data_IF_577473448985
#
_entry.id   IF_577473448985
#
_cell.length_a   1.000
_cell.length_b   1.000
_cell.length_c   1.000
_cell.angle_alpha   90.00
_cell.angle_beta   90.00
_cell.angle_gamma   90.00
#
_symmetry.space_group_name_H-M   'P 1'
#
loop_
_entity.id
_entity.type
_entity.pdbx_description
1 polymer ?
#
# COMPACT_ATOMS: atom_id res chain seq x y z
N UNK A 1 9.54 2.59 -51.73
CA UNK A 1 10.48 2.59 -51.12
C UNK A 1 9.87 1.61 -49.61
N UNK A 2 10.48 0.39 -49.39
CA UNK A 2 10.10 -0.24 -48.38
C UNK A 2 10.34 0.04 -47.04
N UNK A 3 9.35 -0.10 -46.27
CA UNK A 3 9.55 -0.22 -44.83
C UNK A 3 10.76 -1.22 -44.13
N UNK A 4 11.27 -0.87 -43.42
CA UNK A 4 12.26 -2.28 -43.05
C UNK A 4 11.57 -3.15 -42.34
N UNK A 5 12.20 -4.31 -42.34
CA UNK A 5 11.48 -5.43 -41.42
C UNK A 5 11.33 -4.80 -39.73
N UNK A 6 12.72 -4.32 -39.28
CA UNK A 6 12.83 -4.08 -38.28
C UNK A 6 11.75 -2.77 -37.54
N UNK A 7 11.26 -2.18 -38.47
CA UNK A 7 10.50 -0.66 -37.77
C UNK A 7 8.96 -1.27 -38.05
N UNK A 8 8.86 -2.74 -39.06
CA UNK A 8 7.24 -2.65 -38.71
C UNK A 8 7.29 -3.75 -37.30
N UNK A 9 8.44 -4.25 -37.15
CA UNK A 9 8.18 -4.99 -35.68
C UNK A 9 8.15 -4.03 -34.75
N UNK A 10 9.04 -3.06 -35.05
CA UNK A 10 8.84 -2.20 -33.71
C UNK A 10 7.57 -1.81 -33.51
N UNK A 11 6.80 -0.95 -34.29
CA UNK A 11 5.55 -0.44 -34.31
C UNK A 11 4.57 -1.86 -33.48
N UNK A 12 4.70 -2.86 -33.91
CA UNK A 12 3.69 -4.59 -33.42
C UNK A 12 4.16 -4.23 -32.43
N UNK A 13 5.32 -3.91 -32.03
CA UNK A 13 5.85 -4.00 -30.76
C UNK A 13 5.73 -3.14 -29.83
N UNK A 14 5.32 -2.03 -29.95
CA UNK A 14 4.99 -0.69 -29.25
C UNK A 14 3.07 -0.65 -28.83
N UNK A 15 2.53 -1.60 -29.82
CA UNK A 15 1.15 -1.56 -29.96
C UNK A 15 0.71 -2.54 -28.87
N UNK A 16 1.16 -3.81 -29.03
CA UNK A 16 1.29 -4.82 -28.24
C UNK A 16 1.67 -4.95 -26.68
N UNK A 17 2.88 -3.95 -26.30
CA UNK A 17 3.23 -3.66 -25.09
C UNK A 17 2.17 -2.31 -24.97
N UNK A 18 1.43 -1.36 -25.34
CA UNK A 18 -0.25 -0.69 -25.49
C UNK A 18 -1.19 -1.04 -25.03
N UNK A 19 -1.37 -2.40 -25.29
CA UNK A 19 -2.89 -2.92 -25.38
C UNK A 19 -2.14 -3.69 -23.63
N UNK A 20 -1.07 -4.48 -24.09
CA UNK A 20 -1.24 -5.23 -21.95
C UNK A 20 -1.12 -4.07 -21.40
N UNK A 21 -0.70 -3.16 -21.51
CA UNK A 21 -0.56 -1.91 -20.48
C UNK A 21 -1.94 -1.23 -20.26
N UNK A 22 -2.91 -1.36 -21.58
CA UNK A 22 -4.51 -0.89 -20.73
C UNK A 22 -5.11 -2.35 -20.53
N UNK A 23 -4.70 -3.34 -20.65
CA UNK A 23 -5.23 -4.98 -19.97
C UNK A 23 -5.21 -4.71 -18.82
N UNK A 24 -3.57 -4.93 -18.48
CA UNK A 24 -2.76 -4.72 -17.27
C UNK A 24 -3.69 -3.80 -16.21
N UNK A 25 -3.95 -2.91 -16.95
CA UNK A 25 -4.29 -1.59 -15.51
C UNK A 25 -5.60 -1.77 -15.58
N UNK A 26 -6.68 -2.10 -16.56
CA UNK A 26 -7.51 -2.65 -16.14
C UNK A 26 -8.10 -3.75 -15.41
N UNK A 27 -7.35 -4.55 -15.46
CA UNK A 27 -7.65 -6.39 -14.98
C UNK A 27 -7.23 -5.53 -13.57
N UNK A 28 -6.15 -4.91 -13.21
CA UNK A 28 -5.43 -4.38 -11.97
C UNK A 28 -6.59 -3.96 -11.18
N UNK A 29 -7.32 -3.07 -11.95
CA UNK A 29 -7.72 -1.90 -11.23
C UNK A 29 -9.37 -2.79 -10.77
N UNK A 30 -9.69 -3.95 -11.59
CA UNK A 30 -10.72 -4.60 -11.69
C UNK A 30 -10.43 -5.90 -10.73
N UNK A 31 -9.77 -6.21 -10.12
CA UNK A 31 -8.88 -7.03 -9.56
C UNK A 31 -8.54 -6.70 -7.99
N UNK A 32 -8.15 -4.86 -7.73
CA UNK A 32 -8.31 -4.53 -6.31
C UNK A 32 -9.86 -3.94 -6.06
N UNK A 33 -10.42 -3.93 -6.85
CA UNK A 33 -12.13 -3.84 -6.56
C UNK A 33 -12.35 -2.58 -5.37
N UNK A 34 -13.17 -2.71 -4.35
CA UNK A 34 -13.73 -1.96 -3.63
C UNK A 34 -12.28 -1.18 -2.70
N UNK A 35 -11.07 -1.55 -2.70
CA UNK A 35 -9.99 -1.09 -2.44
C UNK A 35 -9.25 0.00 -3.26
N UNK A 36 -9.83 0.28 -4.34
CA UNK A 36 -9.40 1.34 -5.34
C UNK A 36 -9.99 2.50 -4.57
N UNK A 37 -10.81 2.71 -3.93
CA UNK A 37 -11.80 3.46 -3.17
C UNK A 37 -11.54 3.83 -1.84
N UNK A 38 -11.16 2.93 -1.19
CA UNK A 38 -10.88 2.58 0.06
C UNK A 38 -8.96 2.97 0.60
N UNK A 39 -8.40 2.39 -0.23
CA UNK A 39 -7.03 2.35 -0.48
C UNK A 39 -6.60 3.91 -0.55
N UNK A 40 -5.31 4.23 -0.40
CA UNK A 40 -4.46 5.32 -0.50
C UNK A 40 -4.21 5.85 -2.02
N UNK A 41 -4.49 6.72 -2.61
CA UNK A 41 -5.23 7.23 -3.73
C UNK A 41 -4.40 7.47 -4.62
N UNK A 42 -2.83 7.03 -4.05
CA UNK A 42 -1.92 7.15 -5.38
C UNK A 42 -1.72 5.60 -6.07
N UNK A 43 -2.54 4.49 -5.78
CA UNK A 43 -2.55 3.98 -6.34
C UNK A 43 -3.46 4.01 -7.41
N UNK A 44 -4.40 4.58 -7.28
CA UNK A 44 -5.93 4.90 -8.30
C UNK A 44 -5.12 5.99 -9.35
N UNK A 45 -4.14 6.76 -8.86
CA UNK A 45 -3.37 7.57 -9.98
C UNK A 45 -2.43 7.13 -11.02
N UNK A 46 -1.52 6.27 -9.66
CA UNK A 46 -1.16 5.15 -10.50
C UNK A 46 -1.26 4.21 -12.14
N UNK A 47 -2.83 3.94 -11.64
CA UNK A 47 -3.52 2.72 -12.39
C UNK A 47 -4.37 3.45 -13.83
N UNK A 48 -5.03 4.72 -13.42
CA UNK A 48 -5.20 5.73 -14.32
C UNK A 48 -4.02 6.52 -15.34
N UNK A 49 -3.19 7.09 -14.77
CA UNK A 49 -1.95 7.77 -15.28
C UNK A 49 -1.32 6.17 -16.61
N UNK A 50 -1.16 5.56 -15.81
CA UNK A 50 -0.67 3.90 -16.73
C UNK A 50 -1.65 4.25 -18.16
N UNK A 51 -2.88 3.77 -17.39
CA UNK A 51 -4.26 3.55 -18.93
C UNK A 51 -3.83 4.54 -19.76
N UNK A 52 -4.45 5.82 -19.08
CA UNK A 52 -4.35 7.23 -20.15
C UNK A 52 -3.10 7.26 -21.10
N UNK A 53 -1.48 7.06 -20.42
CA UNK A 53 -0.13 6.80 -20.94
C UNK A 53 -0.44 5.67 -21.87
N UNK A 54 -0.97 4.13 -21.88
CA UNK A 54 -1.05 3.20 -22.55
C UNK A 54 -2.46 3.77 -23.96
N UNK A 55 -3.45 4.28 -23.43
CA UNK A 55 -3.91 4.40 -24.70
C UNK A 55 -3.64 5.63 -25.69
N UNK A 56 -2.85 6.64 -24.99
CA UNK A 56 -2.41 7.74 -25.75
C UNK A 56 -1.19 7.15 -26.93
N UNK A 57 -0.41 6.00 -26.35
CA UNK A 57 0.51 5.55 -27.01
C UNK A 57 0.21 4.68 -27.80
N UNK A 58 -0.70 4.24 -27.87
CA UNK A 58 -1.92 2.67 -28.32
C UNK A 58 -2.07 3.50 -29.94
N UNK A 59 -3.03 4.68 -29.35
CA UNK A 59 -3.96 5.59 -30.51
C UNK A 59 -2.62 6.25 -31.38
N UNK A 60 -1.67 6.85 -30.56
CA UNK A 60 -0.28 7.28 -31.49
C UNK A 60 0.57 6.45 -32.99
N UNK A 61 0.42 5.42 -32.43
CA UNK A 61 1.09 4.02 -32.82
C UNK A 61 -0.11 3.91 -34.45
N UNK A 62 -1.34 3.68 -34.02
CA UNK A 62 -1.89 3.62 -34.99
C UNK A 62 -2.51 4.94 -36.13
N UNK A 63 -2.30 6.21 -35.28
CA UNK A 63 -2.38 7.56 -36.17
C UNK A 63 -1.38 8.00 -36.84
N UNK A 64 -0.34 7.88 -36.27
CA UNK A 64 1.12 8.46 -37.14
C UNK A 64 1.56 7.67 -37.97
N UNK A 65 1.67 8.19 -39.25
CA UNK A 65 2.24 7.65 -40.16
C UNK A 65 3.82 7.20 -39.89
N UNK A 66 4.27 5.76 -40.94
CA UNK A 66 5.64 5.28 -40.52
C UNK A 66 6.78 6.51 -40.87
N UNK A 67 7.51 6.79 -39.80
CA UNK A 67 8.76 7.54 -39.83
C UNK A 67 9.22 6.96 -41.26
N UNK A 68 9.57 7.75 -42.58
CA UNK A 68 10.16 7.32 -43.76
C UNK A 68 11.58 7.18 -43.46
N UNK A 69 12.30 7.53 -42.84
CA UNK A 69 13.88 7.75 -42.27
C UNK A 69 13.98 6.64 -41.11
N UNK A 70 15.30 5.92 -41.86
CA UNK A 70 15.77 4.83 -40.82
C UNK A 70 16.32 5.41 -39.81
N UNK A 71 15.72 4.86 -38.27
CA UNK A 71 16.09 5.15 -37.25
C UNK A 71 17.43 5.09 -37.29
N UNK A 72 18.38 5.99 -36.32
CA UNK A 72 19.35 5.90 -35.99
C UNK A 72 19.57 5.09 -34.66
N UNK A 73 21.17 4.55 -34.50
CA UNK A 73 21.67 3.78 -33.38
C UNK A 73 21.08 4.15 -32.20
N UNK A 74 21.47 5.21 -31.91
CA UNK A 74 21.07 6.08 -30.85
C UNK A 74 19.48 6.12 -30.70
N UNK A 75 18.48 6.46 -31.30
CA UNK A 75 16.84 5.88 -31.35
C UNK A 75 16.60 4.98 -31.04
N UNK A 76 17.01 3.69 -31.80
CA UNK A 76 16.76 2.55 -31.42
C UNK A 76 17.41 2.33 -30.12
N UNK A 77 18.09 2.71 -29.16
CA UNK A 77 18.79 2.52 -27.58
C UNK A 77 17.71 2.94 -27.45
N UNK A 78 17.58 4.17 -27.59
CA UNK A 78 16.17 5.27 -26.54
C UNK A 78 14.85 4.10 -26.73
N UNK A 79 14.74 3.65 -27.79
CA UNK A 79 13.46 2.76 -27.79
C UNK A 79 13.13 1.49 -27.29
N UNK A 80 14.54 0.66 -27.43
CA UNK A 80 14.44 -0.20 -26.51
C UNK A 80 14.50 -0.18 -25.24
N UNK A 81 15.42 1.35 -24.69
CA UNK A 81 14.37 1.30 -23.15
C UNK A 81 13.43 2.10 -22.39
N UNK A 82 12.83 3.16 -23.29
CA UNK A 82 11.32 2.93 -23.37
C UNK A 82 10.43 1.47 -23.24
N UNK A 83 10.44 0.34 -23.97
CA UNK A 83 9.67 -0.37 -24.09
C UNK A 83 9.89 -1.33 -22.76
N UNK A 84 11.31 -1.80 -22.45
CA UNK A 84 11.47 -1.85 -21.22
C UNK A 84 11.30 -1.62 -19.94
N UNK A 85 11.28 0.04 -20.13
CA UNK A 85 10.68 0.94 -18.96
C UNK A 85 9.00 0.24 -18.79
N UNK A 86 8.20 0.44 -19.61
CA UNK A 86 7.06 0.09 -20.02
C UNK A 86 6.69 -1.41 -19.33
N UNK A 87 7.72 -2.37 -19.79
CA UNK A 87 7.48 -3.72 -19.69
C UNK A 87 7.69 -4.07 -18.34
N UNK A 88 8.33 -3.54 -17.49
CA UNK A 88 8.75 -3.35 -16.05
C UNK A 88 7.94 -2.50 -15.59
N UNK A 89 6.96 -1.81 -15.66
CA UNK A 89 5.69 -0.80 -15.26
C UNK A 89 4.46 -1.34 -15.13
N UNK A 90 4.50 -2.51 -16.02
CA UNK A 90 3.69 -2.92 -16.47
C UNK A 90 3.15 -4.38 -15.63
N UNK A 91 4.73 -5.41 -15.53
CA UNK A 91 5.06 -6.01 -14.41
C UNK A 91 4.92 -5.67 -12.91
N UNK A 92 5.16 -4.16 -12.53
CA UNK A 92 5.08 -4.12 -11.11
C UNK A 92 3.70 -3.30 -10.85
N UNK A 93 2.77 -2.81 -11.99
CA UNK A 93 1.43 -2.56 -11.68
C UNK A 93 0.80 -4.28 -11.48
N UNK A 94 0.98 -4.96 -12.12
CA UNK A 94 0.57 -6.51 -11.83
C UNK A 94 0.79 -7.33 -10.44
N UNK A 95 1.94 -6.85 -10.19
CA UNK A 95 2.51 -6.99 -8.86
C UNK A 95 2.03 -6.00 -7.34
N UNK A 96 1.40 -5.11 -8.10
CA UNK A 96 0.77 -4.03 -6.52
C UNK A 96 -0.24 -4.69 -6.51
N UNK A 97 -0.93 -5.41 -7.54
CA UNK A 97 -2.40 -5.78 -7.35
C UNK A 97 -2.45 -6.04 -5.20
N UNK A 98 -3.30 -5.38 -4.66
CA UNK A 98 -3.22 -5.96 -3.29
C UNK A 98 -4.04 -7.22 -2.60
N UNK A 99 -4.30 -7.67 -1.76
CA UNK A 99 -5.25 -8.78 -1.09
C UNK A 99 -6.25 -7.88 -0.59
N UNK A 100 -7.51 -8.35 -0.87
CA UNK A 100 -8.52 -8.03 -0.70
C UNK A 100 -8.87 -8.45 1.49
N UNK A 101 -9.74 -7.38 2.07
CA UNK A 101 -9.88 -7.87 3.74
C UNK A 101 -11.85 -8.63 3.25
N UNK A 102 -11.20 -9.76 4.34
CA UNK A 102 -12.53 -10.59 4.03
C UNK A 102 -13.53 -10.04 4.93
N UNK A 103 -14.56 -10.72 5.22
CA UNK A 103 -16.23 -10.24 5.82
C UNK A 103 -16.16 -9.77 7.36
N UNK A 104 -15.06 -10.30 7.98
CA UNK A 104 -15.19 -10.39 9.66
C UNK A 104 -13.92 -9.16 9.75
N UNK A 105 -13.42 -8.41 8.93
CA UNK A 105 -12.70 -7.35 8.75
C UNK A 105 -13.67 -6.07 8.65
N UNK A 106 -14.16 -6.37 7.27
CA UNK A 106 -15.40 -5.16 6.98
C UNK A 106 -16.03 -4.96 7.98
N UNK A 107 -16.79 -6.12 8.73
CA UNK A 107 -17.94 -5.70 9.80
C UNK A 107 -17.23 -5.04 10.98
N UNK A 108 -16.09 -5.24 10.88
CA UNK A 108 -15.54 -4.57 12.36
C UNK A 108 -14.87 -2.66 11.89
N UNK A 109 -15.30 -2.63 10.47
CA UNK A 109 -15.44 -1.46 10.12
C UNK A 109 -16.51 -0.48 10.53
N UNK A 110 -17.34 -1.15 11.16
CA UNK A 110 -19.02 -0.48 11.35
C UNK A 110 -18.78 0.41 12.57
N UNK A 111 -19.07 1.15 12.96
CA UNK A 111 -18.98 2.04 14.37
C UNK A 111 -20.44 1.11 14.74
N UNK A 112 -20.10 1.21 15.98
CA UNK A 112 -21.40 0.94 16.77
C UNK A 112 -21.17 1.79 18.31
N UNK A 113 -21.74 1.36 19.20
CA UNK A 113 -22.07 1.93 20.82
C UNK A 113 -20.69 2.32 21.62
N UNK A 114 -19.62 1.47 21.14
CA UNK A 114 -18.39 0.84 21.87
C UNK A 114 -17.35 1.87 21.35
N UNK A 115 -17.29 1.56 19.94
CA UNK A 115 -16.20 2.06 18.66
C UNK A 115 -16.42 3.18 17.77
N UNK A 116 -16.27 3.89 17.24
CA UNK A 116 -16.72 5.05 16.11
C UNK A 116 -15.29 4.59 15.16
N UNK A 117 -15.68 4.20 13.87
CA UNK A 117 -14.82 4.25 12.90
C UNK A 117 -14.18 5.23 11.94
N UNK A 118 -13.50 6.01 12.21
CA UNK A 118 -13.55 6.46 10.98
C UNK A 118 -12.22 6.31 9.77
N UNK A 119 -12.71 6.82 8.49
CA UNK A 119 -12.02 6.63 7.33
C UNK A 119 -11.37 7.52 7.00
N UNK A 120 -10.40 8.00 6.36
CA UNK A 120 -9.63 8.45 5.42
C UNK A 120 -8.75 8.30 4.18
N UNK A 121 -8.15 9.00 3.36
CA UNK A 121 -7.41 8.62 2.12
C UNK A 121 -6.32 7.87 3.11
N UNK A 122 -5.54 8.40 4.00
CA UNK A 122 -4.33 8.12 4.77
C UNK A 122 -4.50 6.85 5.43
N UNK A 123 -5.52 6.77 6.51
CA UNK A 123 -5.65 6.25 7.73
C UNK A 123 -7.26 5.35 8.07
N UNK A 124 -6.83 4.79 9.29
CA UNK A 124 -8.41 4.04 9.64
C UNK A 124 -8.19 4.41 11.01
N UNK A 125 -9.07 5.25 11.50
CA UNK A 125 -8.93 5.48 13.14
C UNK A 125 -10.16 4.77 13.71
N UNK A 126 -9.95 3.61 14.82
CA UNK A 126 -11.03 3.32 15.56
C UNK A 126 -11.16 4.06 17.11
N UNK A 127 -12.31 4.67 17.61
CA UNK A 127 -11.60 5.87 18.83
C UNK A 127 -12.82 4.83 19.32
N UNK A 128 -12.95 4.88 21.27
CA UNK A 128 -13.70 4.49 21.78
C UNK A 128 -14.66 5.86 21.79
N UNK A 129 -15.60 5.07 22.24
CA UNK A 129 -17.28 6.48 22.45
C UNK A 129 -17.23 6.40 23.88
N UNK A 130 -16.16 6.20 24.67
CA UNK A 130 -16.42 5.76 26.10
C UNK A 130 -15.05 6.77 26.54
N UNK A 131 -14.88 6.31 27.96
CA UNK A 131 -13.63 7.19 28.91
C UNK A 131 -12.40 6.93 27.86
N UNK A 132 -11.76 7.48 27.13
CA UNK A 132 -10.55 7.74 26.16
C UNK A 132 -9.15 7.51 27.21
N UNK A 133 -8.32 6.38 26.93
CA UNK A 133 -7.05 6.00 28.07
C UNK A 133 -6.05 7.34 27.00
N UNK A 134 -4.63 7.67 27.83
CA UNK A 134 -3.99 8.09 27.65
C UNK A 134 -2.79 7.07 26.84
N UNK A 135 -3.16 6.08 25.96
CA UNK A 135 -2.34 5.36 25.64
C UNK A 135 -3.61 4.91 24.30
N UNK A 136 -2.64 4.80 23.10
CA UNK A 136 -2.93 4.88 21.93
C UNK A 136 -2.20 3.58 20.98
N UNK A 137 -2.95 3.31 20.16
CA UNK A 137 -1.91 1.87 19.59
C UNK A 137 -2.34 2.82 17.75
N UNK A 138 -0.30 2.78 17.31
CA UNK A 138 -0.26 2.74 16.02
C UNK A 138 -0.12 1.39 15.47
N UNK A 139 -0.70 1.28 14.24
CA UNK A 139 -0.35 0.04 13.59
C UNK A 139 0.11 0.06 12.10
N UNK A 140 1.11 0.05 11.54
CA UNK A 140 1.63 -0.30 10.30
C UNK A 140 1.35 -1.95 9.52
N UNK A 141 -0.07 -1.87 8.44
CA UNK A 141 -0.30 -2.58 7.80
C UNK A 141 1.33 -3.41 6.83
N UNK A 142 1.23 -4.45 6.46
CA UNK A 142 1.85 -5.56 5.35
C UNK A 142 2.32 -4.95 4.23
N UNK A 143 2.92 -5.16 3.54
CA UNK A 143 3.10 -4.82 1.85
C UNK A 143 1.63 -5.74 1.07
N UNK A 144 0.89 -4.79 0.69
CA UNK A 144 0.14 -5.03 -0.61
C UNK A 144 -1.16 -5.39 0.48
N UNK A 145 -1.53 -5.31 1.43
CA UNK A 145 -2.36 -5.71 2.21
C UNK A 145 -3.91 -4.23 2.29
N UNK A 146 -4.87 -4.97 2.52
CA UNK A 146 -6.07 -3.95 2.66
C UNK A 146 -5.72 -3.26 4.01
N UNK A 147 -6.18 -2.30 4.54
CA UNK A 147 -5.78 -1.64 6.10
C UNK A 147 -6.80 -2.47 6.92
N UNK A 148 -8.04 -2.47 6.41
CA UNK A 148 -9.13 -2.63 6.53
C UNK A 148 -8.97 -4.12 6.91
N UNK A 149 -8.15 -4.92 6.55
CA UNK A 149 -7.73 -5.98 6.95
C UNK A 149 -7.71 -6.76 8.30
N UNK A 150 -6.94 -5.28 8.94
CA UNK A 150 -6.55 -4.92 10.59
C UNK A 150 -7.70 -4.65 11.30
N UNK A 151 -8.63 -4.12 11.16
CA UNK A 151 -9.64 -3.76 11.94
C UNK A 151 -10.23 -4.83 12.77
N UNK A 152 -10.39 -6.14 12.38
CA UNK A 152 -10.88 -7.06 13.51
C UNK A 152 -10.27 -7.64 14.29
N UNK A 153 -8.77 -7.54 13.87
CA UNK A 153 -7.85 -7.58 15.46
C UNK A 153 -7.78 -6.62 15.96
N UNK A 154 -7.53 -5.48 15.50
CA UNK A 154 -7.52 -4.31 16.93
C UNK A 154 -8.67 -3.77 17.28
N UNK A 155 -10.23 -3.74 16.43
CA UNK A 155 -11.06 -3.16 17.21
C UNK A 155 -11.22 -3.63 19.05
N UNK A 156 -11.06 -5.28 18.96
CA UNK A 156 -10.90 -5.03 20.65
C UNK A 156 -10.08 -3.76 21.73
N UNK A 157 -9.20 -3.67 20.87
CA UNK A 157 -8.19 -2.55 21.88
C UNK A 157 -8.74 -1.23 21.86
N UNK A 158 -9.60 -0.85 20.70
CA UNK A 158 -10.55 0.24 20.62
C UNK A 158 -12.04 0.13 21.34
N UNK A 159 -12.51 -1.58 21.35
CA UNK A 159 -13.33 -1.27 22.55
C UNK A 159 -12.79 -1.32 24.42
N UNK A 160 -11.78 -1.72 24.51
CA UNK A 160 -10.79 -1.72 25.64
C UNK A 160 -10.53 -0.51 25.81
N UNK A 161 -10.66 0.93 25.16
CA UNK A 161 -10.87 2.22 25.44
C UNK A 161 -9.87 2.63 24.99
N UNK A 162 -8.53 2.31 23.90
CA UNK A 162 -7.76 2.80 23.98
C UNK A 162 -7.66 3.08 21.85
N UNK A 163 -7.66 4.41 22.00
CA UNK A 163 -7.08 5.26 20.04
C UNK A 163 -6.54 3.94 19.65
N UNK A 164 -7.10 3.45 18.62
CA UNK A 164 -6.38 2.76 17.42
C UNK A 164 -5.78 3.50 15.90
N UNK A 165 -4.99 3.78 15.25
CA UNK A 165 -4.61 4.76 14.04
C UNK A 165 -4.06 3.21 13.31
N UNK A 166 -5.01 2.95 11.74
CA UNK A 166 -3.96 2.28 11.05
C UNK A 166 -3.75 2.77 9.62
N UNK A 167 -2.27 2.91 9.34
CA UNK A 167 -2.20 3.92 8.51
C UNK A 167 -2.28 3.49 6.96
N UNK A 168 -2.91 3.90 6.11
CA UNK A 168 -2.97 3.70 4.89
C UNK A 168 -1.56 3.70 4.00
N UNK A 169 -0.85 3.14 3.43
CA UNK A 169 0.49 3.31 3.55
C UNK A 169 0.19 3.47 1.00
N UNK A 170 1.01 4.57 0.85
CA UNK A 170 0.90 4.49 -0.60
C UNK A 170 1.95 3.20 -0.96
N UNK A 171 0.76 2.89 -2.07
CA UNK A 171 1.00 1.49 -2.75
C UNK A 171 1.17 0.42 -2.27
N UNK A 172 0.81 0.35 -0.75
CA UNK A 172 0.92 -0.58 0.28
C UNK A 172 2.68 -0.93 0.40
N UNK A 173 3.20 0.08 0.91
CA UNK A 173 4.31 0.42 1.33
C UNK A 173 4.59 1.25 2.28
N UNK A 174 5.18 0.56 3.45
CA UNK A 174 5.74 0.88 4.51
C UNK A 174 6.54 2.22 4.60
N UNK A 175 7.57 1.81 3.69
CA UNK A 175 8.75 2.63 3.68
C UNK A 175 8.24 3.82 2.99
N UNK A 176 6.95 4.30 2.23
CA UNK A 176 6.29 5.32 1.56
C UNK A 176 5.54 6.57 2.55
N UNK A 177 5.59 5.57 3.47
CA UNK A 177 4.49 6.47 5.01
C UNK A 177 5.41 6.82 6.34
N UNK A 178 6.42 6.92 6.13
CA UNK A 178 7.38 6.70 7.03
C UNK A 178 7.00 8.35 8.49
N UNK A 179 6.58 9.29 7.97
CA UNK A 179 5.76 10.43 8.48
C UNK A 179 4.65 9.81 8.92
N UNK A 180 4.01 8.79 9.21
CA UNK A 180 2.14 8.52 9.27
C UNK A 180 2.63 8.59 10.97
N UNK A 181 3.43 8.25 11.28
CA UNK A 181 3.08 8.04 13.03
C UNK A 181 3.58 9.60 13.84
N UNK A 182 4.44 10.34 13.22
CA UNK A 182 4.36 11.36 13.65
C UNK A 182 3.24 12.48 13.16
N UNK A 183 2.50 12.14 12.43
CA UNK A 183 1.11 13.28 11.81
C UNK A 183 0.12 12.25 12.83
N UNK A 184 -0.08 10.79 12.98
CA UNK A 184 -1.24 10.77 14.27
C UNK A 184 -0.96 11.19 15.20
N UNK A 185 0.22 11.15 16.16
CA UNK A 185 0.50 11.49 17.26
C UNK A 185 0.33 13.08 17.17
N UNK A 186 0.14 13.94 16.37
CA UNK A 186 0.06 15.68 16.38
C UNK A 186 -1.35 15.51 16.45
N UNK A 187 -2.33 14.79 15.21
CA UNK A 187 -3.29 14.78 15.46
C UNK A 187 -4.39 14.14 16.90
N UNK A 188 -3.65 13.36 17.21
CA UNK A 188 -4.68 13.01 18.48
C UNK A 188 -3.82 13.20 20.10
N UNK A 189 -4.11 14.29 20.41
CA UNK A 189 -3.23 15.25 21.53
C UNK A 189 -3.81 14.49 23.01
N UNK A 190 -5.05 14.07 23.05
CA UNK A 190 -5.85 13.35 24.19
C UNK A 190 -4.51 12.09 24.56
N UNK A 191 -4.19 11.11 23.79
CA UNK A 191 -2.68 10.11 23.47
C UNK A 191 -1.63 10.74 24.01
N UNK A 192 -1.32 10.18 25.08
CA UNK A 192 0.50 11.00 25.11
C UNK A 192 1.18 9.95 25.40
N UNK A 193 1.09 8.55 25.45
CA UNK A 193 1.25 7.42 24.98
C UNK A 193 1.26 6.65 23.99
N UNK A 194 2.09 5.73 23.14
CA UNK A 194 1.74 5.17 21.69
C UNK A 194 2.55 4.09 21.86
N UNK A 195 1.60 2.77 21.90
CA UNK A 195 2.45 1.49 21.55
C UNK A 195 2.40 1.16 19.81
N UNK A 196 3.32 0.86 19.25
CA UNK A 196 3.42 0.69 17.47
C UNK A 196 3.96 -0.20 17.54
N UNK A 197 3.15 -0.53 16.56
CA UNK A 197 2.87 -1.77 16.03
C UNK A 197 3.04 -2.12 14.56
N UNK A 198 3.33 -3.33 13.80
CA UNK A 198 3.13 -3.51 12.43
C UNK A 198 3.38 -4.99 12.19
N UNK A 199 2.88 -5.64 10.63
CA UNK A 199 2.97 -6.40 9.93
C UNK A 199 4.08 -6.56 9.17
N UNK A 200 4.92 -7.80 9.26
CA UNK A 200 5.98 -8.08 8.02
C UNK A 200 6.89 -7.13 7.16
N UNK A 201 6.81 -6.28 6.26
CA UNK A 201 7.44 -4.91 5.57
C UNK A 201 6.68 -3.78 6.54
N UNK A 202 5.78 -3.58 7.24
CA UNK A 202 5.23 -3.04 8.61
C UNK A 202 6.28 -2.75 9.37
N UNK A 203 6.13 -4.48 9.87
CA UNK A 203 7.44 -3.98 11.51
C UNK A 203 8.74 -3.49 11.21
N UNK A 204 9.30 -4.25 9.94
CA UNK A 204 10.65 -3.45 9.70
C UNK A 204 10.77 -1.54 9.38
N UNK A 205 9.57 -1.22 9.37
CA UNK A 205 9.56 0.97 9.64
C UNK A 205 9.12 0.41 10.79
N UNK A 206 8.67 0.13 11.71
CA UNK A 206 8.40 0.22 13.08
C UNK A 206 9.93 0.16 13.94
N UNK A 207 10.93 -0.57 13.40
CA UNK A 207 11.57 -0.84 14.39
C UNK A 207 12.68 -0.10 14.36
N UNK A 208 13.20 1.03 13.42
CA UNK A 208 13.68 1.88 13.41
C UNK A 208 13.05 3.11 14.05
N UNK A 209 11.52 2.81 14.03
CA UNK A 209 10.79 4.68 14.81
C UNK A 209 11.12 3.98 16.22
N UNK A 210 11.02 2.85 16.83
CA UNK A 210 11.47 2.86 17.94
C UNK A 210 12.99 2.92 18.58
N UNK A 211 13.77 2.88 17.44
CA UNK A 211 15.12 3.04 17.68
C UNK A 211 15.61 4.20 18.33
N UNK A 212 14.81 5.19 17.95
CA UNK A 212 15.05 7.31 18.59
C UNK A 212 15.54 6.99 20.01
N UNK A 213 14.76 5.75 20.90
CA UNK A 213 14.92 6.30 21.91
C UNK A 213 15.38 5.05 22.58
N UNK A 214 16.93 5.18 22.81
CA UNK A 214 18.10 3.94 23.65
C UNK A 214 17.71 4.16 25.48
N UNK A 215 17.18 3.34 25.77
CA UNK A 215 17.95 3.26 27.05
C UNK A 215 19.10 2.40 27.36
N UNK A 216 20.29 2.66 27.87
CA UNK A 216 21.17 2.05 27.74
C UNK A 216 20.93 0.41 28.49
N UNK A 217 20.20 -0.82 28.06
CA UNK A 217 20.13 -2.36 27.94
C UNK A 217 19.56 -3.01 27.28
N UNK A 218 20.09 -3.82 26.31
CA UNK A 218 19.39 -4.97 26.16
C UNK A 218 20.29 -5.77 25.25
N UNK A 219 19.65 -6.99 25.45
CA UNK A 219 20.35 -8.43 24.95
C UNK A 219 19.42 -8.79 23.95
N UNK A 220 19.86 -9.37 22.72
CA UNK A 220 18.48 -9.54 21.52
C UNK A 220 18.45 -11.07 21.73
N UNK A 221 17.38 -11.32 21.24
CA UNK A 221 16.97 -12.36 20.80
C UNK A 221 15.58 -12.36 19.87
N UNK A 222 15.54 -13.57 19.12
CA UNK A 222 15.05 -13.35 17.77
C UNK A 222 13.57 -13.51 17.19
N UNK A 223 12.78 -13.56 16.29
CA UNK A 223 11.80 -13.82 15.71
C UNK A 223 11.05 -11.84 15.65
N UNK A 224 9.89 -11.93 14.71
CA UNK A 224 9.54 -10.05 14.73
C UNK A 224 8.40 -9.95 14.79
N UNK A 225 7.87 -10.13 16.09
CA UNK A 225 7.06 -9.43 16.74
C UNK A 225 7.44 -8.30 17.49
N UNK A 226 7.73 -7.15 16.73
CA UNK A 226 7.83 -5.75 17.50
C UNK A 226 6.35 -5.40 18.15
N UNK A 227 6.45 -6.00 19.66
CA UNK A 227 5.36 -5.06 20.78
C UNK A 227 6.27 -4.68 21.19
N UNK A 228 7.02 -3.37 21.79
CA UNK A 228 7.70 -2.86 22.50
C UNK A 228 7.21 -1.43 23.32
N UNK A 229 6.72 -2.02 24.56
CA UNK A 229 5.85 -1.35 25.81
C UNK A 229 7.28 -0.40 26.40
N UNK A 230 6.92 1.09 26.98
CA UNK A 230 8.01 1.29 27.94
C UNK A 230 6.66 1.62 28.84
N UNK A 231 6.65 0.64 29.73
CA UNK A 231 6.34 0.42 31.21
C UNK A 231 5.22 -0.43 31.51
N UNK A 232 5.67 -1.58 32.34
CA UNK A 232 4.81 -2.91 32.14
C UNK A 232 3.45 -2.43 32.52
N UNK A 233 2.71 -3.46 31.54
CA UNK A 233 1.74 -3.69 31.69
C UNK A 233 1.80 -5.05 30.67
N UNK A 234 1.52 -6.34 31.24
CA UNK A 234 0.71 -7.48 30.68
C UNK A 234 -0.86 -7.77 30.21
N UNK A 235 -1.20 -7.56 29.23
CA UNK A 235 -2.46 -8.01 29.05
C UNK A 235 -2.21 -9.77 28.70
N UNK A 236 -3.68 -10.10 29.27
CA UNK A 236 -3.46 -11.94 29.52
C UNK A 236 -3.44 -12.51 28.04
N UNK A 237 -3.18 -13.79 28.03
CA UNK A 237 -2.74 -14.16 26.35
C UNK A 237 -4.43 -14.54 26.10
N UNK A 238 -4.69 -14.11 24.69
CA UNK A 238 -5.75 -15.07 24.08
C UNK A 238 -4.72 -15.65 22.94
N UNK A 239 -4.91 -16.59 23.23
CA UNK A 239 -4.72 -18.33 22.56
C UNK A 239 -5.58 -18.09 21.06
N UNK A 240 -5.02 -17.46 20.24
CA UNK A 240 -5.64 -17.33 18.71
C UNK A 240 -4.50 -17.99 17.75
N UNK A 241 -4.49 -19.13 17.79
CA UNK A 241 -3.82 -20.46 16.84
C UNK A 241 -3.55 -19.90 15.59
N UNK A 242 -3.19 -19.16 15.22
CA UNK A 242 -2.89 -18.14 13.65
C UNK A 242 -2.53 -19.83 12.59
N UNK A 243 -4.15 -19.91 11.50
CA UNK A 243 -4.25 -20.80 10.16
C UNK A 243 -4.35 -19.43 9.65
N UNK A 244 -2.93 -18.98 8.87
CA UNK A 244 -3.03 -18.39 7.34
C UNK A 244 -3.25 -19.87 6.48
N UNK A 245 -4.32 -19.87 5.85
CA UNK A 245 -4.21 -21.14 4.60
C UNK A 245 -4.26 -20.16 3.47
#
# INVERSE_FOLDING_TARGET
MQMTKSEIGYRWTVRIVAILGVIVAAGAAFATGPMLIHGHPAYLILLAAAFVISVTVGVRSWRLPASRKSASWGRRVVQGMLIGASVLMIAVIAWLVPSTAEAPALAAMTSDRTVTVTENSTEIVLKPTGPESPVGVFFQPGARFDARAYSAILRPLAEAGHLVVITKQPFGIAFLSTGAFAAARAEHHPVTRWVVGGHSLGGLVVTPLVGWWRPRTLKRMPCPIVIQSSGCYFLPPIQQRISVT
#
